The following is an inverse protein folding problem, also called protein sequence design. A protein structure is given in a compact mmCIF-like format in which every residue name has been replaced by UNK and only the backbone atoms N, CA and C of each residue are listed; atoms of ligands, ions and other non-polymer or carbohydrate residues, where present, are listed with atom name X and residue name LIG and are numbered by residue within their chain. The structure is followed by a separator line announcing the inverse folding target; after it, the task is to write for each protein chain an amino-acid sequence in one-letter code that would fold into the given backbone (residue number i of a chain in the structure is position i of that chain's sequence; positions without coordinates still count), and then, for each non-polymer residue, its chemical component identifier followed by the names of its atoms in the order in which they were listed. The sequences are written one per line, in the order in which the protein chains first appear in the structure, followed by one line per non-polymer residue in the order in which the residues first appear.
data_IF_110941550574
#
_entry.id   IF_110941550574
#
_cell.length_a   1.000
_cell.length_b   1.000
_cell.length_c   1.000
_cell.angle_alpha   90.00
_cell.angle_beta   90.00
_cell.angle_gamma   90.00
#
_symmetry.space_group_name_H-M   'P 1'
#
loop_
_entity.id
_entity.type
_entity.pdbx_description
1 polymer ?
#
# COMPACT_ATOMS: atom_id res chain seq x y z
N UNK A 1 -23.53 -28.80 -35.73
CA UNK A 1 -22.72 -28.18 -34.96
C UNK A 1 -21.51 -26.57 -35.09
N UNK A 2 -21.57 -25.87 -35.59
CA UNK A 2 -20.82 -24.82 -35.85
C UNK A 2 -19.20 -25.11 -35.28
N UNK A 3 -18.40 -24.87 -35.82
CA UNK A 3 -16.78 -24.29 -35.18
C UNK A 3 -16.96 -23.68 -34.14
N UNK A 4 -18.05 -22.51 -34.52
CA UNK A 4 -18.20 -21.53 -33.08
C UNK A 4 -18.98 -22.05 -31.94
N UNK A 5 -20.00 -22.75 -32.43
CA UNK A 5 -20.39 -23.17 -31.71
C UNK A 5 -19.26 -24.42 -30.09
N UNK A 6 -18.77 -25.07 -30.81
CA UNK A 6 -18.02 -26.15 -29.72
C UNK A 6 -16.84 -25.00 -29.34
N UNK A 7 -16.45 -23.73 -29.65
CA UNK A 7 -15.19 -23.30 -29.09
C UNK A 7 -16.01 -22.44 -28.26
N UNK A 8 -17.35 -21.98 -28.07
CA UNK A 8 -18.53 -21.62 -27.18
C UNK A 8 -18.51 -22.54 -25.87
N UNK A 9 -19.06 -23.76 -26.35
CA UNK A 9 -19.23 -24.81 -25.58
C UNK A 9 -17.80 -25.20 -24.61
N UNK A 10 -16.81 -25.36 -25.11
CA UNK A 10 -15.54 -25.26 -24.62
C UNK A 10 -15.26 -24.11 -23.97
N UNK A 11 -15.45 -23.43 -24.16
CA UNK A 11 -15.29 -21.94 -23.06
C UNK A 11 -15.88 -21.86 -21.96
N UNK A 12 -17.26 -22.67 -21.88
CA UNK A 12 -17.89 -22.65 -20.96
C UNK A 12 -17.98 -23.65 -19.69
N UNK A 13 -17.25 -24.62 -20.27
CA UNK A 13 -16.78 -26.07 -19.83
C UNK A 13 -15.66 -25.39 -19.36
N UNK A 14 -14.49 -24.39 -19.90
CA UNK A 14 -13.52 -23.87 -18.97
C UNK A 14 -14.08 -23.38 -18.07
N UNK A 15 -14.86 -22.42 -18.02
CA UNK A 15 -15.44 -21.66 -16.77
C UNK A 15 -15.95 -22.59 -15.71
N UNK A 16 -16.97 -23.15 -16.00
CA UNK A 16 -16.82 -24.39 -14.88
C UNK A 16 -16.43 -24.82 -14.23
N UNK A 17 -15.20 -25.35 -14.93
CA UNK A 17 -13.92 -25.96 -13.94
C UNK A 17 -13.20 -24.81 -12.98
N UNK A 18 -13.42 -23.94 -13.63
CA UNK A 18 -12.27 -22.82 -12.66
C UNK A 18 -13.32 -22.02 -11.29
N UNK A 19 -14.51 -22.43 -11.79
CA UNK A 19 -15.36 -22.25 -10.62
C UNK A 19 -15.36 -23.24 -9.96
N UNK A 20 -15.80 -24.34 -10.13
CA UNK A 20 -15.42 -25.80 -9.16
C UNK A 20 -14.14 -25.49 -8.72
N UNK A 21 -13.00 -24.99 -9.27
CA UNK A 21 -11.88 -25.17 -8.65
C UNK A 21 -11.89 -24.00 -7.69
N UNK A 22 -12.53 -22.81 -7.72
CA UNK A 22 -12.30 -22.03 -6.97
C UNK A 22 -13.35 -22.34 -5.55
N UNK A 23 -14.18 -23.05 -5.73
CA UNK A 23 -15.37 -23.22 -4.27
C UNK A 23 -14.89 -24.68 -3.77
N UNK A 24 -13.86 -25.29 -4.50
CA UNK A 24 -13.10 -26.25 -3.66
C UNK A 24 -11.69 -25.32 -3.03
N UNK A 25 -10.71 -24.48 -3.37
CA UNK A 25 -10.00 -24.18 -2.74
C UNK A 25 -10.71 -23.25 -1.61
N UNK A 26 -12.21 -22.38 -2.17
CA UNK A 26 -12.89 -21.74 -0.33
C UNK A 26 -13.07 -22.61 0.23
N UNK A 27 -13.84 -23.60 0.35
CA UNK A 27 -14.38 -25.25 1.42
C UNK A 27 -12.53 -25.69 2.00
N UNK A 28 -11.43 -25.01 1.04
CA UNK A 28 -10.31 -25.68 1.80
C UNK A 28 -9.51 -24.95 2.67
N UNK A 29 -10.12 -23.56 2.19
CA UNK A 29 -9.61 -22.29 3.39
C UNK A 29 -10.56 -22.64 4.54
N UNK A 30 -12.16 -22.41 4.03
CA UNK A 30 -12.57 -22.77 5.49
C UNK A 30 -12.59 -24.07 6.15
N UNK A 31 -12.23 -24.89 5.57
CA UNK A 31 -11.64 -26.13 6.35
C UNK A 31 -10.37 -25.70 7.21
N UNK A 32 -9.29 -25.25 6.70
CA UNK A 32 -7.77 -24.74 7.37
C UNK A 32 -8.28 -23.78 8.67
N UNK A 33 -9.38 -22.65 8.09
CA UNK A 33 -9.49 -21.81 8.97
C UNK A 33 -10.18 -22.64 10.39
N UNK A 34 -11.46 -23.26 10.17
CA UNK A 34 -12.36 -24.53 11.21
C UNK A 34 -10.81 -24.94 11.98
N UNK A 35 -10.22 -25.76 11.12
CA UNK A 35 -9.11 -26.37 12.11
C UNK A 35 -8.18 -25.47 12.93
N UNK A 36 -7.79 -24.62 12.34
CA UNK A 36 -7.09 -23.12 12.88
C UNK A 36 -7.73 -23.02 14.06
N UNK A 37 -8.87 -22.42 14.52
CA UNK A 37 -9.70 -22.44 15.26
C UNK A 37 -10.27 -22.97 16.45
N UNK A 38 -9.99 -24.48 16.15
CA UNK A 38 -10.82 -25.53 16.91
C UNK A 38 -9.25 -25.60 17.83
N UNK A 39 -7.78 -25.44 16.91
CA UNK A 39 -6.74 -25.66 17.57
C UNK A 39 -6.30 -24.40 18.58
N UNK A 40 -6.78 -23.37 17.97
CA UNK A 40 -6.55 -22.36 18.93
C UNK A 40 -7.70 -22.58 20.37
N UNK A 41 -8.42 -22.80 20.22
CA UNK A 41 -9.71 -23.11 21.45
C UNK A 41 -8.85 -24.18 22.15
N UNK A 42 -8.71 -25.10 21.94
CA UNK A 42 -8.59 -26.85 22.46
C UNK A 42 -6.83 -26.99 22.59
N UNK A 43 -5.96 -26.52 22.11
CA UNK A 43 -4.43 -26.52 22.15
C UNK A 43 -3.77 -25.23 22.46
N UNK A 44 -3.00 -25.38 24.36
CA UNK A 44 -2.53 -24.24 24.70
C UNK A 44 -1.16 -23.65 24.09
N UNK A 45 -0.35 -24.75 23.41
CA UNK A 45 0.93 -24.02 22.64
C UNK A 45 0.40 -23.50 21.72
N UNK A 46 -0.13 -24.32 20.68
CA UNK A 46 -0.64 -23.48 19.64
C UNK A 46 -1.13 -21.84 20.16
N UNK A 47 -2.07 -22.00 20.94
CA UNK A 47 -2.79 -20.41 21.55
C UNK A 47 -1.70 -19.59 21.45
N UNK A 48 -0.58 -19.78 22.52
CA UNK A 48 1.19 -19.05 22.89
C UNK A 48 1.73 -18.97 21.87
N UNK A 49 1.77 -20.09 21.12
CA UNK A 49 2.65 -19.58 19.84
C UNK A 49 1.90 -18.15 19.06
N UNK A 50 0.60 -18.41 18.58
CA UNK A 50 -0.21 -17.46 17.88
C UNK A 50 -0.29 -16.52 18.86
N UNK A 51 -0.39 -16.29 19.47
CA UNK A 51 -0.31 -15.02 20.60
C UNK A 51 1.11 -14.02 20.54
N UNK A 52 2.00 -15.00 20.61
CA UNK A 52 3.64 -14.22 20.86
C UNK A 52 4.25 -14.62 19.52
N UNK A 53 4.34 -14.51 19.00
CA UNK A 53 5.07 -14.61 17.38
C UNK A 53 4.66 -13.42 16.83
N UNK A 54 5.96 -13.17 17.32
CA UNK A 54 6.58 -11.16 16.83
C UNK A 54 6.68 -11.85 15.14
N UNK A 55 6.72 -9.71 14.78
CA UNK A 55 7.58 -9.94 13.78
C UNK A 55 8.93 -9.65 13.79
N UNK A 56 9.67 -10.35 14.72
CA UNK A 56 11.40 -10.11 14.96
C UNK A 56 11.47 -11.27 13.60
N UNK A 57 11.23 -12.22 13.10
CA UNK A 57 11.43 -12.77 11.63
C UNK A 57 11.12 -12.24 10.98
N UNK A 58 10.96 -11.60 10.63
CA UNK A 58 10.15 -10.99 9.58
C UNK A 58 11.46 -9.50 9.41
N UNK A 59 11.43 -8.66 10.28
CA UNK A 59 12.69 -8.09 10.20
C UNK A 59 14.31 -8.19 10.34
N UNK A 60 14.50 -9.57 10.32
CA UNK A 60 15.67 -9.93 10.87
C UNK A 60 16.02 -10.11 9.17
N UNK A 61 17.38 -9.43 9.12
CA UNK A 61 17.79 -9.50 7.74
C UNK A 61 17.67 -11.01 6.74
N UNK A 62 17.54 -11.25 5.71
CA UNK A 62 18.46 -12.21 5.29
C UNK A 62 19.46 -12.28 5.28
N UNK A 63 20.23 -14.00 5.57
CA UNK A 63 21.57 -14.58 5.37
C UNK A 63 21.92 -14.01 3.91
N UNK A 64 23.37 -13.34 3.72
CA UNK A 64 23.99 -13.36 2.90
C UNK A 64 23.48 -12.19 2.17
N UNK A 65 22.49 -11.56 2.28
CA UNK A 65 21.83 -10.08 1.46
C UNK A 65 22.79 -9.35 1.90
N UNK A 66 22.49 -7.74 1.16
CA UNK A 66 24.09 -7.12 1.17
C UNK A 66 23.99 -6.27 2.65
N UNK A 67 23.13 -6.23 3.24
CA UNK A 67 22.46 -5.31 4.88
C UNK A 67 23.43 -6.69 5.92
N UNK A 68 22.77 -7.64 5.84
CA UNK A 68 23.87 -8.47 6.31
C UNK A 68 25.05 -8.89 6.04
N UNK A 69 25.66 -8.68 4.50
CA UNK A 69 27.05 -8.43 4.83
C UNK A 69 27.80 -7.67 5.57
N UNK A 70 26.88 -6.32 5.17
CA UNK A 70 27.86 -5.55 5.98
C UNK A 70 27.64 -5.07 7.30
N UNK A 71 26.57 -5.56 8.17
CA UNK A 71 26.27 -5.36 9.56
C UNK A 71 26.81 -6.84 9.93
N UNK A 72 26.47 -7.48 10.08
CA UNK A 72 26.68 -9.00 10.75
C UNK A 72 25.68 -9.27 11.41
N UNK A 73 24.74 -8.82 11.16
CA UNK A 73 23.74 -9.04 12.47
C UNK A 73 23.08 -10.05 12.91
N UNK A 74 22.71 -10.88 11.45
CA UNK A 74 22.51 -12.67 11.67
C UNK A 74 23.17 -13.15 12.43
N UNK A 75 24.52 -12.92 12.44
CA UNK A 75 25.55 -13.92 13.17
C UNK A 75 25.62 -13.10 14.50
N UNK A 76 25.48 -11.79 14.74
CA UNK A 76 25.64 -11.28 16.40
C UNK A 76 23.88 -11.59 16.87
N UNK A 77 23.09 -11.96 16.19
CA UNK A 77 21.93 -12.58 16.79
C UNK A 77 21.94 -14.21 16.88
N UNK A 78 22.41 -14.89 15.87
CA UNK A 78 22.78 -16.18 15.69
C UNK A 78 23.83 -16.56 17.14
N UNK A 79 24.80 -15.38 17.46
CA UNK A 79 25.94 -15.93 18.40
C UNK A 79 24.99 -15.66 20.06
N UNK A 80 23.76 -15.34 20.36
CA UNK A 80 23.25 -15.02 21.48
C UNK A 80 22.20 -15.91 21.55
N UNK A 81 21.90 -16.84 20.44
CA UNK A 81 20.86 -17.47 20.17
C UNK A 81 21.26 -19.19 20.49
N UNK A 82 22.37 -18.79 19.97
CA UNK A 82 23.10 -20.41 19.95
C UNK A 82 24.80 -19.64 20.76
N UNK A 83 24.73 -20.13 22.15
CA UNK A 83 25.89 -19.97 22.85
C UNK A 83 26.79 -21.10 22.92
N UNK A 84 27.82 -20.80 22.29
CA UNK A 84 29.38 -21.92 22.42
C UNK A 84 29.12 -22.81 23.35
N UNK A 85 29.16 -22.40 24.84
CA UNK A 85 29.09 -23.06 26.09
C UNK A 85 27.94 -23.72 26.46
N UNK A 86 26.90 -23.82 25.37
CA UNK A 86 26.15 -24.41 25.58
C UNK A 86 25.44 -25.26 24.79
N UNK A 87 25.97 -26.14 23.89
CA UNK A 87 26.33 -26.74 22.83
C UNK A 87 27.47 -27.16 22.59
N UNK A 88 27.56 -29.09 22.98
CA UNK A 88 28.84 -29.35 22.90
C UNK A 88 29.36 -29.22 21.48
N UNK A 89 28.95 -30.05 20.57
CA UNK A 89 28.46 -29.66 19.38
C UNK A 89 29.28 -28.26 18.68
N UNK A 90 29.99 -27.34 19.31
CA UNK A 90 30.78 -26.52 19.02
C UNK A 90 32.04 -26.01 19.62
N UNK A 91 32.56 -26.90 20.77
CA UNK A 91 33.25 -26.95 21.47
C UNK A 91 34.58 -27.98 20.03
N UNK A 92 35.44 -27.00 20.34
CA UNK A 92 36.46 -27.09 19.52
C UNK A 92 36.74 -26.57 18.27
N UNK A 93 35.35 -25.76 17.90
CA UNK A 93 35.28 -25.61 16.43
C UNK A 93 35.71 -24.76 15.94
N UNK A 94 36.67 -24.16 14.89
CA UNK A 94 37.28 -22.68 14.28
C UNK A 94 36.06 -22.07 14.20
N UNK A 95 36.28 -20.52 14.57
CA UNK A 95 35.65 -19.45 14.59
C UNK A 95 34.88 -19.09 14.06
N UNK A 96 35.34 -19.63 12.50
CA UNK A 96 34.52 -19.27 10.99
C UNK A 96 33.85 -20.27 10.56
N UNK A 97 34.14 -21.41 10.70
CA UNK A 97 33.66 -22.42 11.11
C UNK A 97 31.82 -22.73 11.79
N UNK A 98 32.23 -22.61 12.86
CA UNK A 98 30.93 -21.94 14.08
C UNK A 98 30.04 -20.78 13.59
N UNK A 99 30.76 -19.42 13.10
CA UNK A 99 29.36 -18.89 12.73
C UNK A 99 29.10 -19.00 11.71
N UNK A 100 29.29 -19.92 10.84
CA UNK A 100 28.65 -20.19 9.48
C UNK A 100 27.42 -21.60 10.13
N UNK A 101 28.11 -22.31 10.91
CA UNK A 101 27.16 -23.22 11.37
C UNK A 101 25.47 -22.25 12.02
N UNK A 102 26.12 -21.75 12.76
CA UNK A 102 24.89 -20.70 13.72
C UNK A 102 24.13 -20.69 13.16
N UNK A 103 24.61 -19.37 11.88
CA UNK A 103 23.71 -18.70 10.78
C UNK A 103 23.09 -19.43 10.41
N UNK A 104 23.52 -20.77 10.05
CA UNK A 104 22.48 -21.27 9.11
C UNK A 104 21.56 -22.56 10.24
N UNK A 105 21.81 -22.32 10.90
CA UNK A 105 20.75 -23.24 11.80
C UNK A 105 19.61 -21.94 11.87
N UNK A 106 20.20 -20.96 12.80
CA UNK A 106 18.87 -19.73 13.09
C UNK A 106 18.16 -19.51 11.35
N UNK A 107 18.93 -19.81 10.75
CA UNK A 107 17.86 -19.72 9.30
C UNK A 107 16.86 -20.56 9.33
N UNK A 108 17.76 -21.71 9.46
CA UNK A 108 16.81 -23.34 8.96
C UNK A 108 15.65 -23.39 10.66
N UNK A 109 15.77 -23.54 11.17
CA UNK A 109 14.88 -23.48 12.31
C UNK A 109 14.00 -22.53 13.04
N UNK A 110 14.62 -21.20 13.00
CA UNK A 110 13.94 -20.51 13.52
C UNK A 110 13.39 -19.27 12.39
N UNK A 111 14.10 -18.52 11.31
CA UNK A 111 13.77 -17.70 10.19
C UNK A 111 12.79 -18.19 9.49
N UNK A 112 12.97 -19.53 8.74
CA UNK A 112 12.14 -20.57 8.03
C UNK A 112 10.83 -20.56 8.40
N UNK A 113 10.49 -21.04 9.67
CA UNK A 113 9.45 -21.45 10.04
C UNK A 113 8.69 -20.23 10.75
N UNK A 114 9.26 -19.66 11.17
CA UNK A 114 8.65 -17.96 11.39
C UNK A 114 8.53 -17.61 10.67
N UNK A 115 8.97 -17.25 9.73
CA UNK A 115 8.58 -16.42 8.14
C UNK A 115 7.38 -17.10 7.40
N UNK A 116 7.30 -18.60 7.25
CA UNK A 116 5.94 -19.05 7.02
C UNK A 116 5.00 -19.01 7.47
N UNK A 117 4.98 -18.91 8.75
CA UNK A 117 3.85 -18.73 9.84
C UNK A 117 3.12 -17.59 9.71
N UNK A 118 4.12 -16.79 9.37
CA UNK A 118 3.72 -15.00 9.14
C UNK A 118 3.35 -14.50 7.70
N UNK A 119 3.23 -15.81 7.05
CA UNK A 119 2.98 -16.03 5.87
C UNK A 119 3.39 -14.46 4.59
N UNK A 120 4.56 -14.47 4.81
CA UNK A 120 5.30 -13.37 4.41
C UNK A 120 5.14 -13.91 1.99
N UNK A 121 5.06 -12.70 1.72
CA UNK A 121 5.11 -12.59 0.29
C UNK A 121 6.22 -13.88 -0.62
N UNK A 122 7.12 -13.09 0.08
CA UNK A 122 8.76 -13.90 -0.27
C UNK A 122 8.76 -15.58 0.09
N UNK A 123 8.40 -16.20 1.19
CA UNK A 123 8.12 -17.50 1.07
C UNK A 123 7.28 -18.08 -0.01
N UNK A 124 6.15 -18.19 -0.42
CA UNK A 124 5.32 -18.15 -1.71
C UNK A 124 6.03 -17.87 -2.83
N UNK A 125 6.82 -16.90 -3.18
CA UNK A 125 7.49 -16.16 -4.56
C UNK A 125 8.68 -17.39 -4.77
N UNK A 126 9.35 -17.44 -2.97
CA UNK A 126 10.71 -18.50 -3.43
C UNK A 126 10.15 -19.89 -3.94
N UNK A 127 8.99 -20.30 -3.36
CA UNK A 127 8.53 -21.64 -4.07
C UNK A 127 7.70 -21.60 -5.09
N UNK A 128 7.91 -20.85 -5.79
CA UNK A 128 6.66 -20.71 -7.20
C UNK A 128 5.15 -20.93 -6.66
N UNK A 129 4.99 -20.64 -5.45
CA UNK A 129 3.67 -21.15 -4.75
C UNK A 129 2.64 -19.70 -5.20
N UNK A 130 2.82 -19.04 -6.12
CA UNK A 130 2.41 -18.12 -6.76
C UNK A 130 0.31 -18.32 -6.01
N UNK A 131 -0.24 -19.56 -6.78
CA UNK A 131 -1.53 -19.69 -6.49
C UNK A 131 -2.21 -20.07 -4.74
N UNK A 132 -1.40 -19.78 -4.04
CA UNK A 132 -1.51 -19.71 -2.34
C UNK A 132 -1.15 -18.91 -1.97
N UNK A 133 -0.23 -17.37 -2.59
CA UNK A 133 -0.20 -16.00 -2.02
C UNK A 133 -1.73 -15.37 -1.58
N UNK A 134 -1.54 -14.91 0.18
CA UNK A 134 -2.76 -14.27 0.45
C UNK A 134 -2.49 -12.88 0.49
N UNK A 135 -2.96 -12.41 -0.69
CA UNK A 135 -2.77 -10.74 -0.83
C UNK A 135 -3.32 -9.86 0.02
N UNK A 136 -4.23 -10.29 0.83
CA UNK A 136 -4.73 -9.12 2.14
C UNK A 136 -3.97 -9.31 2.81
N UNK A 137 -2.89 -9.76 2.82
CA UNK A 137 -2.00 -10.00 4.18
C UNK A 137 -0.58 -8.77 3.71
N UNK A 138 -0.30 -9.17 2.38
CA UNK A 138 0.59 -8.40 1.57
C UNK A 138 0.64 -6.84 2.69
N UNK A 139 1.68 -6.39 2.84
CA UNK A 139 2.01 -5.09 3.27
C UNK A 139 2.26 -4.05 2.08
N UNK A 140 2.25 -2.75 2.47
CA UNK A 140 1.99 -1.50 1.32
C UNK A 140 3.22 -1.17 0.61
N UNK A 141 4.29 -1.91 1.16
CA UNK A 141 5.53 -1.72 0.21
C UNK A 141 5.76 -2.88 -0.37
N UNK A 142 5.53 -4.03 0.11
CA UNK A 142 5.63 -4.90 -0.44
C UNK A 142 4.84 -5.24 -1.72
N UNK A 143 3.72 -4.70 -1.53
CA UNK A 143 2.37 -4.70 -2.79
C UNK A 143 3.48 -4.33 -3.73
N UNK A 144 3.58 -2.51 -3.63
CA UNK A 144 4.20 -1.57 -4.26
C UNK A 144 5.56 -1.86 -4.73
N UNK A 145 6.30 -3.01 -4.24
CA UNK A 145 7.41 -3.64 -5.02
C UNK A 145 7.38 -4.54 -5.89
N UNK A 146 6.11 -5.79 -5.34
CA UNK A 146 5.69 -6.91 -6.03
C UNK A 146 5.05 -7.21 -7.15
N UNK A 147 4.00 -5.76 -7.17
CA UNK A 147 2.68 -5.79 -8.43
C UNK A 147 3.51 -6.17 -9.24
N UNK A 148 4.54 -6.09 -10.13
CA UNK A 148 4.65 -6.97 -11.27
C UNK A 148 5.04 -8.30 -11.53
N UNK A 149 5.15 -8.49 -10.70
CA UNK A 149 5.80 -10.30 -10.85
C UNK A 149 3.82 -11.00 -10.50
N UNK A 150 3.40 -10.31 -9.21
CA UNK A 150 1.88 -10.38 -9.35
C UNK A 150 1.45 -10.52 -10.70
N UNK A 151 1.27 -9.75 -11.29
CA UNK A 151 0.71 -9.79 -12.61
C UNK A 151 1.39 -10.62 -13.73
N UNK A 152 3.22 -11.13 -13.91
CA UNK A 152 3.19 -11.84 -14.66
C UNK A 152 3.19 -13.24 -14.25
N UNK A 153 2.50 -13.48 -12.32
CA UNK A 153 2.86 -15.25 -12.31
C UNK A 153 1.48 -15.68 -12.55
N UNK A 154 0.87 -14.54 -11.74
CA UNK A 154 -0.92 -14.80 -11.25
C UNK A 154 -1.61 -13.90 -11.48
N UNK A 155 -1.95 -13.35 -12.93
CA UNK A 155 -2.55 -11.75 -13.23
C UNK A 155 -4.20 -12.42 -12.78
N UNK A 156 -4.98 -13.49 -12.91
CA UNK A 156 -6.26 -13.78 -13.01
C UNK A 156 -6.71 -13.11 -11.66
N UNK A 157 -6.05 -13.85 -10.68
CA UNK A 157 -5.86 -13.56 -9.26
C UNK A 157 -5.64 -12.32 -8.42
N UNK A 158 -5.15 -11.94 -9.02
CA UNK A 158 -4.66 -10.49 -8.83
C UNK A 158 -5.41 -9.31 -9.10
N UNK A 159 -5.89 -9.84 -10.72
CA UNK A 159 -7.19 -8.58 -10.91
C UNK A 159 -8.39 -8.66 -10.13
N UNK A 160 -8.62 -10.07 -9.89
CA UNK A 160 -9.68 -10.65 -9.20
C UNK A 160 -9.80 -9.67 -7.45
N UNK A 161 -8.65 -9.80 -7.21
CA UNK A 161 -8.28 -9.33 -6.12
C UNK A 161 -8.36 -7.63 -5.80
N UNK A 162 -7.90 -7.07 -6.90
CA UNK A 162 -7.66 -5.72 -7.14
C UNK A 162 -9.53 -5.14 -7.03
N UNK A 163 -10.86 -5.91 -8.07
CA UNK A 163 -11.41 -5.74 -8.23
C UNK A 163 -12.17 -5.83 -6.75
N UNK A 164 -11.94 -6.94 -5.38
CA UNK A 164 -12.71 -6.92 -4.85
C UNK A 164 -12.39 -5.80 -3.63
N UNK A 165 -11.27 -5.71 -3.74
CA UNK A 165 -10.77 -3.98 -3.30
C UNK A 165 -11.36 -2.91 -3.50
N UNK A 166 -11.81 -2.43 -5.11
CA UNK A 166 -12.81 -1.61 -5.77
C UNK A 166 -13.86 -1.61 -4.89
N UNK A 167 -14.79 -2.71 -5.03
CA UNK A 167 -15.66 -2.92 -4.65
C UNK A 167 -16.01 -2.98 -2.83
N UNK A 168 -14.81 -3.09 -1.61
CA UNK A 168 -14.74 -3.12 -0.62
C UNK A 168 -14.96 -4.25 0.22
N UNK A 169 -15.18 -5.64 -1.00
CA UNK A 169 -14.51 -6.58 -0.15
C UNK A 169 -13.43 -6.86 0.56
N UNK A 170 -12.53 -6.30 0.10
CA UNK A 170 -11.40 -6.88 0.52
C UNK A 170 -10.24 -5.05 0.87
N UNK A 171 -9.32 -5.90 1.83
CA UNK A 171 -8.60 -4.32 1.75
C UNK A 171 -7.23 -4.80 1.80
N UNK A 172 -6.83 -3.48 1.00
CA UNK A 172 -5.30 -3.05 0.61
C UNK A 172 -4.86 -2.60 1.68
N UNK A 173 -3.18 -3.20 1.99
CA UNK A 173 -2.64 -1.92 2.65
C UNK A 173 -1.98 -0.60 2.39
N UNK A 174 -1.99 0.62 2.77
CA UNK A 174 -1.62 1.46 2.68
C UNK A 174 -1.03 2.05 3.47
N UNK A 175 -1.34 2.05 4.72
CA UNK A 175 -0.52 3.00 5.96
C UNK A 175 1.11 3.07 6.10
N UNK A 176 1.77 2.33 5.43
CA UNK A 176 3.66 2.66 5.18
C UNK A 176 3.90 3.06 3.69
N UNK A 177 3.12 3.91 2.89
CA UNK A 177 3.70 4.40 1.73
C UNK A 177 3.16 5.50 1.96
N UNK A 178 4.08 6.50 1.90
CA UNK A 178 4.32 8.18 1.44
C UNK A 178 3.26 8.52 0.63
N UNK A 179 2.24 9.44 0.73
CA UNK A 179 1.69 9.88 -0.89
C UNK A 179 2.62 10.17 -2.16
N UNK A 180 3.83 10.69 -2.18
CA UNK A 180 4.57 11.15 -3.13
C UNK A 180 4.73 9.59 -3.50
N UNK A 181 4.98 8.76 -2.82
CA UNK A 181 5.60 7.35 -3.07
C UNK A 181 4.58 6.05 -3.81
N UNK A 182 3.12 6.62 -3.90
CA UNK A 182 1.76 6.54 -4.09
C UNK A 182 1.83 6.58 -5.67
N UNK A 183 1.95 8.01 -5.76
CA UNK A 183 1.82 8.93 -7.15
C UNK A 183 2.91 8.80 -8.08
N UNK A 184 4.12 8.80 -7.93
CA UNK A 184 5.72 7.74 -8.42
C UNK A 184 4.95 6.62 -8.91
N UNK A 185 4.06 6.58 -8.87
CA UNK A 185 4.08 4.50 -9.61
C UNK A 185 2.67 4.35 -9.81
N UNK A 186 2.19 5.66 -10.06
CA UNK A 186 0.92 5.62 -11.12
C UNK A 186 1.40 5.53 -12.81
N UNK A 187 2.72 5.35 -13.29
CA UNK A 187 3.24 4.86 -14.70
C UNK A 187 3.85 3.61 -14.70
N UNK A 188 3.24 2.68 -13.46
CA UNK A 188 4.14 1.46 -13.39
C UNK A 188 3.40 0.94 -14.19
N UNK A 189 3.91 -0.59 -14.53
CA UNK A 189 3.06 -1.69 -15.60
C UNK A 189 1.84 -2.13 -15.76
N UNK A 190 1.21 -2.06 -13.82
CA UNK A 190 0.10 -2.11 -13.58
C UNK A 190 -1.25 -1.06 -14.27
N UNK A 191 -0.61 -0.28 -14.68
CA UNK A 191 -1.48 1.24 -15.10
C UNK A 191 -2.01 1.87 -14.01
N UNK A 192 -1.30 1.91 -13.06
CA UNK A 192 -1.39 2.57 -11.65
C UNK A 192 -2.95 2.01 -10.72
N UNK A 193 -3.36 0.95 -11.25
CA UNK A 193 -4.32 0.85 -9.94
C UNK A 193 -3.96 0.13 -8.50
N UNK A 194 -2.69 -0.43 -8.55
CA UNK A 194 -2.73 -1.06 -7.26
C UNK A 194 -2.48 0.81 -6.44
N UNK A 195 -1.76 1.88 -7.11
CA UNK A 195 -1.95 3.53 -6.90
C UNK A 195 -2.59 3.73 -5.90
N UNK A 196 -3.61 4.08 -7.03
CA UNK A 196 -5.37 4.28 -7.44
C UNK A 196 -5.52 4.14 -6.08
N UNK A 197 -5.74 2.56 -5.72
CA UNK A 197 -6.30 1.96 -4.57
C UNK A 197 -5.79 2.05 -2.90
N UNK A 198 -4.40 2.41 -2.85
CA UNK A 198 -3.61 2.68 -2.13
C UNK A 198 -3.66 4.14 -1.35
N UNK A 199 -4.03 4.60 -2.86
CA UNK A 199 -4.12 6.23 -2.53
C UNK A 199 -5.89 6.59 -2.08
N UNK A 200 -6.81 5.45 -2.45
CA UNK A 200 -7.79 5.69 -1.58
C UNK A 200 -8.01 5.04 -0.31
N UNK A 201 -7.36 4.32 -0.20
CA UNK A 201 -7.17 3.69 1.52
C UNK A 201 -6.76 4.40 2.44
N UNK A 202 -5.53 5.32 1.83
CA UNK A 202 -5.26 6.20 2.66
C UNK A 202 -6.13 7.71 2.96
N UNK A 203 -5.91 8.31 2.24
CA UNK A 203 -7.34 9.06 2.39
C UNK A 203 -8.61 8.85 2.95
N UNK A 204 -9.14 7.27 2.77
CA UNK A 204 -10.33 7.01 3.63
C UNK A 204 -9.62 6.94 4.97
N UNK A 205 -8.59 6.44 5.31
CA UNK A 205 -7.80 6.21 6.82
C UNK A 205 -8.17 7.17 7.46
N UNK A 206 -7.44 8.48 7.15
CA UNK A 206 -7.41 10.04 7.24
C UNK A 206 -8.69 10.85 7.69
N UNK A 207 -9.69 10.41 7.17
CA UNK A 207 -10.95 11.25 6.66
C UNK A 207 -11.36 10.72 8.15
N UNK A 208 -11.57 9.25 8.42
CA UNK A 208 -11.77 8.43 9.85
C UNK A 208 -11.39 8.96 10.53
N UNK A 209 -9.73 9.58 11.10
CA UNK A 209 -9.66 10.21 11.79
C UNK A 209 -9.98 11.94 12.12
N UNK A 210 -10.07 12.40 11.08
CA UNK A 210 -11.15 13.95 10.89
C UNK A 210 -11.07 14.79 9.47
N UNK A 211 -11.54 15.29 9.19
CA UNK A 211 -11.64 16.37 8.21
C UNK A 211 -10.69 17.48 8.76
N UNK A 212 -10.01 18.31 7.98
CA UNK A 212 -9.41 19.57 8.10
C UNK A 212 -10.35 20.83 7.49
N UNK A 213 -10.75 21.44 8.81
CA UNK A 213 -11.57 22.88 8.93
C UNK A 213 -10.44 23.57 8.39
N UNK A 214 -10.91 24.80 8.09
CA UNK A 214 -10.55 25.94 7.45
C UNK A 214 -9.02 26.16 7.12
N UNK A 215 -8.51 24.85 6.17
CA UNK A 215 -7.36 24.75 5.33
C UNK A 215 -7.36 24.46 3.87
N UNK A 216 -6.46 25.41 3.44
CA UNK A 216 -6.31 25.27 2.22
C UNK A 216 -4.96 24.97 1.39
N UNK A 217 -4.59 24.23 0.65
CA UNK A 217 -3.52 23.62 0.15
C UNK A 217 -2.42 24.93 -1.06
N UNK A 218 -1.71 25.38 -0.60
CA UNK A 218 -0.93 26.49 -1.43
C UNK A 218 0.22 25.28 -2.18
N UNK A 219 0.04 25.30 -3.37
CA UNK A 219 1.03 24.48 -3.86
C UNK A 219 2.03 25.01 -4.77
N UNK A 220 3.23 25.06 -4.54
CA UNK A 220 4.69 25.18 -5.58
C UNK A 220 5.30 24.12 -6.13
N UNK A 221 4.77 24.84 -7.63
CA UNK A 221 5.18 23.64 -8.55
C UNK A 221 7.11 24.00 -9.25
N UNK A 222 7.35 25.50 -9.22
CA UNK A 222 7.85 26.42 -10.03
C UNK A 222 8.74 25.36 -10.76
N UNK A 223 9.46 25.59 -11.42
CA UNK A 223 10.19 24.87 -12.67
C UNK A 223 11.75 24.24 -11.83
N UNK A 224 12.44 25.26 -10.57
CA UNK A 224 13.13 24.55 -9.79
C UNK A 224 12.64 23.46 -8.87
N UNK A 225 11.59 22.72 -9.14
CA UNK A 225 10.82 21.55 -8.10
C UNK A 225 11.14 20.50 -8.85
N UNK A 226 11.91 20.52 -10.19
CA UNK A 226 11.84 19.10 -10.69
C UNK A 226 12.41 17.62 -10.19
N UNK A 227 11.23 16.83 -10.02
CA UNK A 227 11.75 15.28 -10.19
C UNK A 227 10.94 15.59 -8.43
N UNK A 228 11.94 14.69 -7.43
CA UNK A 228 11.30 14.43 -6.09
C UNK A 228 10.38 15.26 -5.62
N UNK A 229 11.36 17.03 -5.68
CA UNK A 229 10.16 17.57 -4.49
C UNK A 229 9.06 18.12 -4.75
N UNK A 230 8.56 18.29 -6.71
CA UNK A 230 7.44 18.40 -7.32
C UNK A 230 6.49 17.18 -7.02
N UNK A 231 6.54 15.92 -7.26
CA UNK A 231 5.78 14.69 -6.67
C UNK A 231 5.28 15.28 -5.09
N UNK A 232 6.17 15.53 -4.53
CA UNK A 232 6.08 15.51 -3.09
C UNK A 232 4.96 16.90 -2.74
N UNK A 233 5.53 17.93 -3.59
CA UNK A 233 4.24 18.98 -3.37
C UNK A 233 2.63 18.94 -3.76
N UNK A 234 2.63 18.13 -5.65
CA UNK A 234 1.77 17.62 -5.62
C UNK A 234 0.77 16.73 -4.87
N UNK A 235 1.54 15.61 -4.26
CA UNK A 235 1.00 14.68 -3.82
C UNK A 235 0.22 15.55 -2.47
N UNK A 236 0.79 16.10 -1.74
CA UNK A 236 0.21 16.57 -0.48
C UNK A 236 -0.42 17.69 -1.04
N UNK A 237 -0.03 18.46 -1.91
CA UNK A 237 -1.71 19.53 -2.29
C UNK A 237 -2.27 18.59 -2.41
N UNK A 238 -2.99 17.82 -3.17
CA UNK A 238 -3.91 16.80 -3.96
C UNK A 238 -4.30 15.84 -2.25
N UNK A 239 -3.61 15.60 -1.54
CA UNK A 239 -4.13 15.04 -0.29
C UNK A 239 -4.98 15.88 0.68
N UNK A 240 -4.14 17.11 0.86
CA UNK A 240 -5.01 18.17 1.53
C UNK A 240 -6.00 18.63 1.15
N UNK A 241 -6.42 18.65 -0.57
CA UNK A 241 -7.78 19.06 -0.80
C UNK A 241 -8.70 18.09 -0.35
N UNK A 242 -8.12 16.89 -1.13
CA UNK A 242 -9.76 15.63 -0.82
C UNK A 242 -9.75 15.66 0.58
N UNK A 243 -8.68 15.72 2.00
CA UNK A 243 -9.27 16.17 3.16
C UNK A 243 -9.33 17.10 4.01
N UNK A 244 -9.85 18.18 3.11
CA UNK A 244 -10.34 19.37 3.58
C UNK A 244 -11.76 19.47 3.35
N UNK A 245 -12.52 20.25 4.58
CA UNK A 245 -14.11 20.32 4.49
C UNK A 245 -14.52 21.29 3.25
N UNK A 246 -15.70 20.71 2.69
CA UNK A 246 -16.92 21.94 2.32
C UNK A 246 -16.57 23.64 3.50
N UNK A 247 -16.64 24.44 2.35
CA UNK A 247 -16.25 24.80 1.07
C UNK A 247 -15.18 24.55 0.18
N UNK A 248 -13.97 24.20 0.92
CA UNK A 248 -12.24 24.44 0.28
C UNK A 248 -11.97 23.13 -0.02
N UNK A 249 -13.15 21.52 -0.20
CA UNK A 249 -12.58 20.67 -0.51
C UNK A 249 -12.14 20.69 -2.05
N UNK A 250 -11.63 19.86 -2.73
CA UNK A 250 -10.81 19.82 -4.03
C UNK A 250 -10.18 21.06 -4.51
N UNK A 251 -10.31 22.18 -3.77
CA UNK A 251 -9.14 23.54 -4.09
C UNK A 251 -7.77 23.15 -3.84
N UNK A 252 -7.19 24.02 -4.49
CA UNK A 252 -5.56 24.40 -4.48
C UNK A 252 -5.62 25.87 -4.73
N UNK A 253 -4.38 26.17 -4.44
CA UNK A 253 -4.08 27.96 -4.61
C UNK A 253 -2.39 27.59 -5.10
N UNK A 254 -2.50 27.85 -6.37
CA UNK A 254 -1.03 28.10 -6.83
C UNK A 254 0.05 29.05 -6.26
N UNK A 255 1.12 28.85 -6.09
CA UNK A 255 1.63 29.55 -5.58
C UNK A 255 2.68 30.03 -6.81
N UNK A 256 2.21 31.53 -7.54
CA UNK A 256 2.45 32.55 -7.93
C UNK A 256 2.96 33.49 -8.20
N UNK A 257 3.17 34.49 -9.31
CA UNK A 257 2.75 35.69 -9.35
C UNK A 257 1.16 36.04 -9.33
N UNK A 258 0.66 35.15 -9.99
CA UNK A 258 -0.76 35.56 -10.36
C UNK A 258 -1.34 34.27 -9.62
N UNK A 259 -1.82 33.91 -8.20
CA UNK A 259 -2.46 32.95 -7.91
C UNK A 259 -3.71 32.92 -8.13
N UNK A 260 -3.84 31.77 -8.02
CA UNK A 260 -5.05 30.98 -8.75
C UNK A 260 -5.78 30.38 -8.05
N UNK A 261 -7.25 30.44 -7.69
CA UNK A 261 -7.66 29.26 -7.13
C UNK A 261 -8.39 27.78 -7.82
N UNK A 262 -7.75 27.03 -8.19
CA UNK A 262 -8.49 25.81 -8.86
C UNK A 262 -9.09 24.85 -8.33
N UNK A 263 -10.15 24.39 -8.95
CA UNK A 263 -10.94 23.32 -8.11
C UNK A 263 -10.26 22.08 -9.11
N UNK A 264 -10.44 21.33 -8.49
CA UNK A 264 -9.19 20.05 -8.66
C UNK A 264 -10.06 19.23 -9.78
N UNK A 265 -9.72 19.22 -10.90
CA UNK A 265 -11.10 17.88 -11.87
C UNK A 265 -10.12 16.68 -12.74
N UNK A 266 -11.06 15.75 -12.31
CA UNK A 266 -10.15 14.18 -12.68
C UNK A 266 -11.04 13.99 -11.64
N UNK A 267 -11.36 12.01 -12.35
CA UNK A 267 -12.05 10.93 -11.70
C UNK A 267 -11.31 9.81 -10.97
N UNK A 268 -10.31 9.73 -11.52
CA UNK A 268 -9.00 8.77 -11.02
C UNK A 268 -7.56 9.74 -10.46
N UNK A 269 -6.72 9.24 -9.66
CA UNK A 269 -5.57 9.79 -9.13
C UNK A 269 -4.59 10.33 -10.56
N UNK A 270 -4.91 9.68 -11.14
CA UNK A 270 -3.75 9.91 -12.36
C UNK A 270 -3.88 11.35 -13.04
N UNK A 271 -5.20 11.40 -13.49
CA UNK A 271 -6.01 12.85 -14.30
C UNK A 271 -5.71 13.76 -13.09
N UNK A 272 -6.30 14.09 -11.68
CA UNK A 272 -6.07 14.73 -10.50
C UNK A 272 -4.71 15.30 -10.40
N UNK A 273 -3.50 14.49 -10.84
CA UNK A 273 -2.01 14.95 -10.41
C UNK A 273 -1.60 15.47 -11.66
N UNK A 274 -2.21 15.00 -12.80
CA UNK A 274 -1.68 15.59 -14.18
C UNK A 274 -2.24 17.03 -14.44
N UNK A 275 -3.36 17.43 -13.80
CA UNK A 275 -4.23 18.91 -13.59
C UNK A 275 -3.19 19.40 -12.85
N UNK A 276 -2.96 19.06 -11.36
CA UNK A 276 -1.87 19.86 -10.76
C UNK A 276 -0.96 20.63 -11.14
N UNK A 277 -0.06 19.12 -12.21
CA UNK A 277 1.25 19.15 -12.54
C UNK A 277 1.36 20.18 -13.91
N UNK A 278 0.26 20.67 -14.80
CA UNK A 278 -0.15 21.20 -16.03
C UNK A 278 -0.72 22.71 -15.66
N UNK A 279 -0.74 23.18 -14.02
CA UNK A 279 -1.57 24.75 -14.18
C UNK A 279 -0.78 25.46 -14.30
N UNK A 280 -0.68 26.56 -14.86
CA UNK A 280 0.13 27.90 -15.02
C UNK A 280 0.41 28.06 -13.85
N UNK A 281 1.93 28.13 -13.43
CA UNK A 281 2.24 28.36 -12.44
C UNK A 281 3.39 29.74 -12.35
N UNK A 282 4.01 30.39 -13.28
CA UNK A 282 4.43 31.51 -13.56
C UNK A 282 5.87 31.24 -12.98
N UNK A 283 6.57 32.03 -13.60
CA UNK A 283 8.30 32.10 -13.62
C UNK A 283 8.32 32.97 -11.27
N UNK A 284 7.88 33.66 -11.13
CA UNK A 284 7.66 34.00 -9.89
C UNK A 284 6.44 33.91 -8.42
N UNK A 285 7.28 34.05 -7.43
CA UNK A 285 5.92 33.92 -6.43
C UNK A 285 5.46 35.18 -5.24
N UNK A 286 4.33 35.13 -4.75
CA UNK A 286 4.03 36.55 -4.41
C UNK A 286 3.20 36.15 -3.17
N UNK A 287 3.57 35.84 -1.73
CA UNK A 287 2.64 35.31 -0.79
C UNK A 287 1.89 36.41 -0.16
N UNK A 288 2.18 37.56 -0.78
CA UNK A 288 0.91 39.11 -0.12
C UNK A 288 0.05 38.49 -1.09
N UNK A 289 0.09 38.16 -2.24
CA UNK A 289 -1.31 38.00 -3.34
C UNK A 289 -1.91 36.87 -3.16
N UNK A 290 -1.45 35.64 -2.45
CA UNK A 290 -1.72 34.09 -2.08
C UNK A 290 -2.91 34.76 -0.84
N UNK A 291 -2.67 35.10 -0.03
CA UNK A 291 -3.07 35.91 1.38
C UNK A 291 -4.45 37.10 0.70
N UNK A 292 -4.43 37.69 -0.15
CA UNK A 292 -5.40 38.51 -0.71
C UNK A 292 -6.21 37.86 -1.23
N UNK A 293 -5.82 36.92 -2.07
CA UNK A 293 -7.09 36.08 -2.55
C UNK A 293 -7.64 35.07 -1.88
N UNK A 294 -6.84 34.61 -1.01
CA UNK A 294 -7.73 34.20 0.07
C UNK A 294 -9.06 34.50 0.59
N UNK A 295 -8.64 36.16 0.92
CA UNK A 295 -9.49 36.78 1.85
C UNK A 295 -10.19 37.53 0.35
N UNK A 296 -10.20 37.26 -0.74
CA UNK A 296 -11.31 37.54 -1.80
C UNK A 296 -12.35 36.71 -1.80
N UNK A 297 -11.74 35.31 -1.68
CA UNK A 297 -12.47 33.65 -1.41
C UNK A 297 -13.54 34.22 -0.46
N UNK A 298 -13.15 34.77 1.03
CA UNK A 298 -13.70 34.40 1.73
C UNK A 298 -14.73 35.56 1.72
N UNK A 299 -14.51 36.94 1.26
CA UNK A 299 -15.34 38.15 1.19
C UNK A 299 -16.73 37.56 0.34
N UNK A 300 -16.39 36.91 -1.07
CA UNK A 300 -17.05 36.62 -1.79
C UNK A 300 -18.34 35.74 -1.25
N UNK A 301 -18.09 34.79 -0.62
CA UNK A 301 -18.36 33.59 0.14
C UNK A 301 -19.29 34.84 1.24
N UNK A 302 -19.20 35.43 2.11
CA UNK A 302 -20.22 36.24 2.95
C UNK A 302 -21.32 36.41 1.91
N UNK A 303 -21.02 37.79 0.96
CA UNK A 303 -21.86 38.12 0.10
C UNK A 303 -23.07 36.96 -0.60
N UNK A 304 -22.31 36.50 -1.32
CA UNK A 304 -23.32 34.80 -1.14
C UNK A 304 -24.30 34.29 -0.46
N UNK A 305 -23.81 34.07 1.02
CA UNK A 305 -24.60 34.10 2.11
C UNK A 305 -25.25 34.81 2.07
N UNK A 306 -25.12 36.14 2.21
CA UNK A 306 -26.46 37.36 2.81
C UNK A 306 -27.13 37.46 1.81
N UNK A 307 -26.85 37.05 -0.09
CA UNK A 307 -27.98 37.22 -1.04
C UNK A 307 -28.57 35.98 -0.66
N UNK A 308 -28.37 34.75 -0.51
CA UNK A 308 -29.66 33.57 -0.15
C UNK A 308 -29.97 33.85 1.14
N UNK A 309 -29.57 34.19 2.27
CA UNK A 309 -30.53 34.52 3.26
C UNK A 309 -31.51 35.87 2.62
N UNK A 310 -31.51 36.37 2.02
CA UNK A 310 -32.72 37.81 1.35
C UNK A 310 -33.67 36.93 0.40
N UNK A 311 -33.23 35.89 0.13
CA UNK A 311 -33.88 35.35 -0.85
C UNK A 311 -35.24 34.96 0.16
N UNK A 312 -35.08 33.85 1.23
CA UNK A 312 -35.72 32.71 1.91
C UNK A 312 -36.33 33.70 2.63
N UNK A 313 -36.13 35.17 2.72
CA UNK A 313 -37.16 35.97 3.49
C UNK A 313 -37.96 36.47 2.26
N UNK A 314 -38.24 36.36 1.56
CA UNK A 314 -39.47 37.07 0.79
C UNK A 314 -40.63 35.87 0.46
N UNK A 315 -40.91 35.08 0.72
CA UNK A 315 -41.97 33.43 0.83
C UNK A 315 -42.64 34.15 2.36
#
# INVERSE_FOLDING_TARGET
MSQEERMAAEKERGKVQKEKARDLRKEKIVSVAKKAVERYSCDPDYRFLHDRISLAAKWCPPLFYSFDRTTLLCESIARRVFLRDSYPEYEGIEEAHYAYRIRDRLRKEYLGPLRKALELPKVYMSANLWNLLPYNRVASVAMKTYKELFLKHDKERFEEYLSSVRHGKAKIAAGALLPHEIIASLNDKDGGQVAELQWQRMVDDLLKKGKLRNCIAVCDVSGSLTGKPMEVCVALGLLMSELSAEPRKGKVITFSEKPQLHLIEGNDLKSKTQFIEEMDWGINTDLQKVFDRILEVAIGREVKRGADDKEDLRD
#
